data_IF_365011217175
#
_entry.id   IF_365011217175
#
_cell.length_a   1.000
_cell.length_b   1.000
_cell.length_c   1.000
_cell.angle_alpha   90.00
_cell.angle_beta   90.00
_cell.angle_gamma   90.00
#
_symmetry.space_group_name_H-M   'P 1'
#
loop_
_entity.id
_entity.type
_entity.pdbx_description
1 polymer ?
#
# COMPACT_ATOMS: atom_id res chain seq x y z
N UNK A 1 -15.41 -3.88 1.68
CA UNK A 1 -14.47 -3.26 1.57
C UNK A 1 -15.27 -1.88 2.04
N UNK A 2 -16.28 -1.66 2.51
CA UNK A 2 -16.57 -0.31 3.32
C UNK A 2 -15.80 0.45 4.50
N UNK A 3 -15.76 -0.46 5.25
CA UNK A 3 -14.68 -0.52 6.72
C UNK A 3 -13.40 0.36 6.40
N UNK A 4 -13.03 0.22 4.75
CA UNK A 4 -11.42 0.58 4.01
C UNK A 4 -11.82 1.96 3.51
N UNK A 5 -13.14 2.80 3.26
CA UNK A 5 -13.44 3.88 2.59
C UNK A 5 -14.02 3.50 1.40
N UNK A 6 -14.23 2.25 0.86
CA UNK A 6 -14.69 2.07 -0.20
C UNK A 6 -15.89 2.56 -0.60
N UNK A 7 -15.80 3.47 -1.63
CA UNK A 7 -17.30 3.80 -1.54
C UNK A 7 -17.52 5.60 -0.86
N UNK A 8 -16.47 5.69 -0.01
CA UNK A 8 -16.82 7.25 0.80
C UNK A 8 -17.32 7.94 -0.08
N UNK A 9 -16.57 8.31 -1.15
CA UNK A 9 -16.44 9.63 -1.96
C UNK A 9 -17.59 9.83 -2.53
N UNK A 10 -18.37 7.97 -3.58
CA UNK A 10 -19.88 8.12 -3.83
C UNK A 10 -20.86 8.47 -2.65
N UNK A 11 -20.28 8.20 -1.75
CA UNK A 11 -21.68 8.49 -0.91
C UNK A 11 -21.38 10.23 -0.44
N UNK A 12 -20.46 10.55 -0.35
CA UNK A 12 -20.34 12.11 0.33
C UNK A 12 -21.06 12.96 -0.55
N UNK A 13 -20.72 12.16 -2.15
CA UNK A 13 -21.33 12.78 -3.38
C UNK A 13 -22.97 13.06 -3.63
N UNK A 14 -23.66 11.61 -2.89
CA UNK A 14 -25.12 11.02 -2.81
C UNK A 14 -25.85 12.29 -1.90
N UNK A 15 -25.13 11.40 -0.49
CA UNK A 15 -25.40 13.20 0.41
C UNK A 15 -25.12 14.60 -0.16
N UNK A 16 -24.31 14.78 -0.79
CA UNK A 16 -24.15 15.97 -1.38
C UNK A 16 -25.78 16.46 -2.34
N UNK A 17 -26.31 15.96 -2.95
CA UNK A 17 -27.23 16.06 -4.32
C UNK A 17 -28.00 16.02 -3.33
N UNK A 18 -28.39 15.16 -2.01
CA UNK A 18 -29.35 14.69 -1.67
C UNK A 18 -29.88 15.91 -0.33
N UNK A 19 -28.77 16.91 -0.83
CA UNK A 19 -28.79 17.70 1.33
C UNK A 19 -29.49 17.01 2.12
N UNK A 20 -28.25 15.61 2.30
CA UNK A 20 -28.47 15.20 3.76
C UNK A 20 -27.12 15.36 4.58
N UNK A 21 -27.25 15.04 5.74
CA UNK A 21 -25.57 15.05 6.32
C UNK A 21 -24.68 14.02 5.95
N UNK A 22 -23.60 14.42 6.18
CA UNK A 22 -22.13 13.77 5.56
C UNK A 22 -22.20 12.49 6.15
N UNK A 23 -21.68 11.54 5.37
CA UNK A 23 -21.77 9.93 5.72
C UNK A 23 -20.11 9.49 6.67
N UNK A 24 -20.95 8.66 7.24
CA UNK A 24 -19.94 8.12 8.79
C UNK A 24 -18.30 7.95 8.20
N UNK A 25 -17.49 8.45 8.61
CA UNK A 25 -15.67 8.41 7.97
C UNK A 25 -15.22 7.35 8.95
N UNK A 26 -15.96 6.47 9.76
CA UNK A 26 -15.38 5.93 10.84
C UNK A 26 -13.81 4.66 10.29
N UNK A 27 -13.75 4.80 8.75
CA UNK A 27 -12.66 3.85 8.14
C UNK A 27 -11.41 4.43 8.60
N UNK A 28 -10.77 5.27 8.79
CA UNK A 28 -9.83 6.21 9.25
C UNK A 28 -8.97 5.43 10.33
N UNK A 29 -9.62 4.96 11.27
CA UNK A 29 -9.23 4.03 12.39
C UNK A 29 -8.61 2.61 11.41
N UNK A 30 -8.90 1.65 10.72
CA UNK A 30 -8.86 0.45 10.03
C UNK A 30 -7.77 0.72 8.91
N UNK A 31 -7.56 1.90 8.69
CA UNK A 31 -6.52 2.24 7.42
C UNK A 31 -5.18 2.38 8.39
N UNK A 32 -5.30 3.10 9.51
CA UNK A 32 -4.12 3.06 10.14
C UNK A 32 -3.57 1.63 10.94
N UNK A 33 -4.47 1.01 10.84
CA UNK A 33 -4.07 -0.71 11.68
C UNK A 33 -3.65 -1.58 10.28
N UNK A 34 -4.27 -1.25 9.44
CA UNK A 34 -3.75 -1.59 8.20
C UNK A 34 -2.49 -1.35 7.62
N UNK A 35 -2.31 -0.08 7.80
CA UNK A 35 -0.83 0.67 7.49
C UNK A 35 0.00 0.21 8.31
N UNK A 36 -0.08 -0.14 9.35
CA UNK A 36 0.86 -0.40 10.43
C UNK A 36 1.06 -2.08 10.03
N UNK A 37 0.38 -2.77 9.96
CA UNK A 37 0.58 -4.08 9.67
C UNK A 37 1.56 -4.28 8.45
N UNK A 38 0.98 -3.83 7.30
CA UNK A 38 1.59 -3.85 5.75
C UNK A 38 2.89 -3.46 6.07
N UNK A 39 3.04 -2.18 6.72
CA UNK A 39 4.84 -1.64 7.34
C UNK A 39 5.44 -2.92 8.11
N UNK A 40 5.07 -2.99 9.04
CA UNK A 40 6.12 -4.42 9.66
C UNK A 40 5.94 -5.18 8.71
N UNK A 41 5.18 -6.38 7.92
CA UNK A 41 5.21 -6.91 6.91
C UNK A 41 6.16 -6.34 6.08
N UNK A 42 6.51 -5.48 5.32
CA UNK A 42 7.42 -4.92 4.78
C UNK A 42 8.75 -4.85 5.34
N UNK A 43 8.42 -4.77 6.33
CA UNK A 43 10.49 -4.19 6.88
C UNK A 43 11.04 -5.49 7.08
N UNK A 44 9.91 -6.42 7.65
CA UNK A 44 10.69 -7.59 7.70
C UNK A 44 10.53 -8.81 6.59
N UNK A 45 9.92 -8.68 5.39
CA UNK A 45 10.42 -9.06 4.08
C UNK A 45 11.34 -8.28 3.36
N UNK A 46 11.34 -7.27 3.47
CA UNK A 46 12.63 -6.70 3.39
C UNK A 46 14.12 -7.58 3.62
N UNK A 47 13.80 -6.92 4.62
CA UNK A 47 15.32 -7.65 5.99
C UNK A 47 15.88 -9.38 5.85
N UNK A 48 14.61 -10.21 4.98
CA UNK A 48 14.66 -11.12 4.96
C UNK A 48 15.20 -11.35 2.83
N UNK A 49 14.60 -10.82 2.60
CA UNK A 49 15.38 -10.42 1.16
C UNK A 49 16.83 -10.19 0.66
N UNK A 50 17.32 -9.27 1.86
CA UNK A 50 18.81 -8.51 1.93
C UNK A 50 19.00 -9.37 2.43
N UNK A 51 18.98 -10.60 3.44
CA UNK A 51 19.94 -11.73 3.59
C UNK A 51 19.71 -12.57 2.74
N UNK A 52 19.12 -13.25 1.93
CA UNK A 52 19.14 -14.23 0.88
C UNK A 52 19.99 -13.35 -0.23
N UNK A 53 19.59 -12.11 -0.73
CA UNK A 53 20.39 -11.76 -1.62
C UNK A 53 22.24 -11.58 -1.17
N UNK A 54 22.77 -11.06 -0.36
CA UNK A 54 23.68 -11.03 0.25
C UNK A 54 24.22 -12.90 0.26
N UNK A 55 23.73 -13.78 0.29
CA UNK A 55 23.82 -14.97 0.21
C UNK A 55 23.93 -15.37 -1.11
N UNK A 56 23.64 -15.12 -1.96
CA UNK A 56 23.53 -15.50 -3.35
C UNK A 56 24.55 -14.61 -3.98
N UNK A 57 24.99 -13.75 -3.57
CA UNK A 57 26.33 -12.82 -4.08
C UNK A 57 27.35 -13.14 -3.30
N UNK A 58 27.65 -14.25 -2.56
CA UNK A 58 28.71 -15.04 -2.15
C UNK A 58 29.11 -14.03 -0.60
N UNK A 59 28.54 -13.49 -0.40
CA UNK A 59 28.56 -12.55 1.00
C UNK A 59 28.81 -10.97 0.28
N UNK A 60 28.63 -11.05 -0.76
CA UNK A 60 28.85 -9.60 -1.38
C UNK A 60 27.77 -8.30 -0.74
N UNK A 61 28.01 -7.42 -0.30
CA UNK A 61 26.98 -6.11 -0.11
C UNK A 61 26.57 -5.07 -1.19
N UNK A 62 27.48 -5.20 -2.28
CA UNK A 62 27.52 -4.43 -3.05
C UNK A 62 26.16 -5.03 -4.09
N UNK A 63 24.66 -4.46 -4.04
CA UNK A 63 23.83 -5.10 -4.71
C UNK A 63 22.74 -4.46 -5.14
N UNK A 64 22.72 -4.42 -6.55
CA UNK A 64 21.41 -3.28 -7.12
C UNK A 64 20.19 -3.84 -6.59
N UNK A 65 19.17 -2.77 -6.93
CA UNK A 65 17.49 -3.08 -6.71
C UNK A 65 16.86 -2.76 -7.91
N UNK A 66 16.03 -2.69 -8.04
CA UNK A 66 14.79 -2.15 -8.47
C UNK A 66 13.70 -2.40 -7.60
N UNK A 67 12.89 -0.90 -8.22
CA UNK A 67 11.65 -0.62 -7.35
C UNK A 67 10.70 -0.63 -8.16
N UNK A 68 9.93 -0.68 -8.10
CA UNK A 68 8.74 -0.74 -8.75
C UNK A 68 7.13 -0.55 -7.69
N UNK A 69 6.15 0.03 -8.66
CA UNK A 69 5.29 0.88 -7.93
C UNK A 69 4.00 1.09 -8.35
N UNK A 70 2.72 -0.01 -7.64
CA UNK A 70 1.53 -0.23 -9.26
C UNK A 70 0.66 0.18 -8.27
N UNK A 71 -0.06 1.26 -8.49
CA UNK A 71 -1.53 1.94 -7.75
C UNK A 71 -2.69 1.31 -8.53
N UNK A 72 -3.57 0.99 -7.94
CA UNK A 72 -5.08 0.93 -8.56
C UNK A 72 -5.44 2.84 -8.09
N UNK A 73 -6.10 2.34 -10.00
CA UNK A 73 -6.56 3.68 -10.70
C UNK A 73 -8.04 3.63 -10.21
N UNK A 74 -9.00 4.66 -9.85
CA UNK A 74 -10.09 4.96 -9.97
C UNK A 74 -10.64 6.04 -10.51
N UNK A 75 -10.57 6.68 -11.86
CA UNK A 75 -10.55 8.29 -12.39
C UNK A 75 -9.29 8.98 -11.93
N UNK A 76 -9.34 9.91 -11.37
CA UNK A 76 -8.13 10.42 -10.97
C UNK A 76 -7.85 10.25 -9.58
N UNK A 77 -8.20 9.27 -9.01
CA UNK A 77 -7.74 9.05 -7.82
C UNK A 77 -6.57 8.09 -7.71
N UNK A 78 -5.83 7.39 -7.00
CA UNK A 78 -5.23 6.35 -6.77
C UNK A 78 -5.65 5.64 -5.26
N UNK A 79 -5.98 4.19 -5.06
CA UNK A 79 -6.76 4.08 -4.19
C UNK A 79 -5.79 3.04 -3.15
N UNK A 80 -5.66 1.89 -3.99
CA UNK A 80 -4.55 0.75 -3.34
C UNK A 80 -3.22 0.91 -3.71
N UNK A 81 -1.99 0.47 -3.69
CA UNK A 81 -1.05 0.42 -4.14
C UNK A 81 -0.06 -0.66 -3.56
N UNK A 82 0.46 -1.10 -4.58
CA UNK A 82 1.67 -2.24 -3.66
C UNK A 82 2.65 -1.47 -4.51
N UNK A 83 3.76 -2.22 -3.37
CA UNK A 83 5.31 -1.72 -4.15
C UNK A 83 6.01 -3.00 -3.65
N UNK A 84 6.91 -3.09 -4.80
CA UNK A 84 7.97 -4.46 -4.78
C UNK A 84 9.36 -3.39 -5.63
N UNK A 85 10.25 -4.33 -4.36
CA UNK A 85 11.53 -4.43 -4.72
C UNK A 85 12.57 -5.83 -4.88
N UNK A 86 12.87 -5.64 -6.37
CA UNK A 86 13.37 -7.40 -6.19
C UNK A 86 15.15 -6.81 -7.18
N UNK A 87 15.74 -7.86 -6.84
CA UNK A 87 16.87 -7.89 -6.98
C UNK A 87 17.82 -7.69 -8.55
N UNK A 88 18.55 -7.44 -8.67
CA UNK A 88 18.83 -7.19 -10.48
C UNK A 88 20.42 -8.03 -10.51
N UNK A 89 20.09 -9.25 -11.36
CA UNK A 89 21.30 -10.01 -12.04
C UNK A 89 21.95 -8.23 -13.14
N UNK A 90 23.40 -8.39 -12.83
CA UNK A 90 24.07 -7.53 -13.59
C UNK A 90 25.18 -8.02 -14.18
#
# INVERSE_FOLDING_TARGET
MRCIGKGAESAVMFCGIMNLPPPPTKFTKFNNILLQAARETCEESMAEAVHEAVEENEGGRDIAVAVDGSWQKRGFSSKNGVVTVTSVDT
#
